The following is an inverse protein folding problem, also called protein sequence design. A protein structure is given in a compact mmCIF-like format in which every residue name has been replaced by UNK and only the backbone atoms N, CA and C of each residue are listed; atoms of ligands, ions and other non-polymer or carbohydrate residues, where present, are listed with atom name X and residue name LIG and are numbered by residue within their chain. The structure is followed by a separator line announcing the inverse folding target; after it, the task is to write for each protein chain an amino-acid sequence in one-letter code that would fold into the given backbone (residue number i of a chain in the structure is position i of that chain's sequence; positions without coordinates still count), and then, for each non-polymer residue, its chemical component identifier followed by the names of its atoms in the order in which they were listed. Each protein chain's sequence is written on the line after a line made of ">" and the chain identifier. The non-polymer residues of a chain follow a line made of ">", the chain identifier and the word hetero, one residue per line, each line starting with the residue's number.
data_IF_635346664311
#
_entry.id   IF_635346664311
#
_cell.length_a   1.000
_cell.length_b   1.000
_cell.length_c   1.000
_cell.angle_alpha   90.00
_cell.angle_beta   90.00
_cell.angle_gamma   90.00
#
_symmetry.space_group_name_H-M   'P 1'
#
loop_
_entity.id
_entity.type
_entity.pdbx_description
1 polymer ?
#
# COMPACT_ATOMS: atom_id res chain seq x y z
N UNK A 1 30.19 -18.38 -11.75
CA UNK A 1 29.05 -18.15 -11.29
C UNK A 1 27.81 -17.38 -12.12
N UNK A 2 26.85 -18.38 -12.16
CA UNK A 2 25.30 -18.06 -13.06
C UNK A 2 24.95 -16.97 -12.12
N UNK A 3 24.21 -15.98 -12.94
CA UNK A 3 23.64 -14.66 -12.67
C UNK A 3 22.32 -14.48 -11.51
N UNK A 4 22.05 -16.10 -11.47
CA UNK A 4 20.90 -16.29 -10.36
C UNK A 4 22.00 -15.82 -8.87
N UNK A 5 23.10 -16.57 -8.79
CA UNK A 5 24.38 -16.62 -7.34
C UNK A 5 24.55 -15.22 -7.35
N UNK A 6 25.11 -14.28 -8.70
CA UNK A 6 24.69 -13.36 -8.02
C UNK A 6 23.53 -12.45 -7.75
N UNK A 7 22.12 -11.96 -8.14
CA UNK A 7 21.53 -12.16 -7.69
C UNK A 7 20.69 -12.64 -6.42
N UNK A 8 21.02 -13.74 -5.73
CA UNK A 8 20.74 -13.88 -4.69
C UNK A 8 22.45 -13.92 -3.71
N UNK A 9 23.58 -13.24 -4.24
CA UNK A 9 24.35 -12.73 -3.63
C UNK A 9 23.98 -11.66 -2.95
N UNK A 10 23.53 -10.38 -3.56
CA UNK A 10 23.23 -9.15 -3.26
C UNK A 10 22.20 -9.08 -2.70
N UNK A 11 21.28 -9.79 -3.39
CA UNK A 11 19.51 -9.74 -2.48
C UNK A 11 19.35 -10.03 -1.55
N UNK A 12 20.14 -10.93 -0.70
CA UNK A 12 20.14 -12.04 0.38
C UNK A 12 21.75 -11.82 1.50
N UNK A 13 22.08 -11.64 0.83
CA UNK A 13 23.57 -11.61 1.48
C UNK A 13 24.20 -9.86 1.65
N UNK A 14 24.30 -9.80 0.78
CA UNK A 14 24.97 -7.90 1.08
C UNK A 14 23.70 -7.06 1.52
N UNK A 15 22.17 -7.69 0.81
CA UNK A 15 21.25 -6.72 1.43
C UNK A 15 21.21 -5.50 2.97
N UNK A 16 21.88 -6.35 4.19
CA UNK A 16 22.05 -5.72 5.44
C UNK A 16 22.92 -5.22 5.64
N UNK A 17 24.19 -5.27 4.65
CA UNK A 17 25.52 -4.76 4.99
C UNK A 17 26.04 -4.18 4.10
N UNK A 18 25.06 -3.87 2.39
CA UNK A 18 25.57 -2.96 1.85
C UNK A 18 25.85 -1.26 2.09
N UNK A 19 24.95 -0.66 3.04
CA UNK A 19 25.26 0.70 3.85
C UNK A 19 26.85 0.34 4.31
N UNK A 20 26.71 -0.12 5.16
CA UNK A 20 28.23 -0.08 6.11
C UNK A 20 29.45 -0.46 5.09
N UNK A 21 29.40 -1.13 4.02
CA UNK A 21 30.40 -1.31 3.09
C UNK A 21 30.70 -0.04 2.54
N UNK A 22 29.50 0.40 1.99
CA UNK A 22 29.29 1.66 1.14
C UNK A 22 30.30 2.64 1.89
N UNK A 23 29.85 2.89 3.22
CA UNK A 23 30.47 4.17 4.30
C UNK A 23 31.80 3.44 4.75
N UNK A 24 32.40 2.64 4.86
CA UNK A 24 33.78 1.75 4.86
C UNK A 24 34.49 2.04 4.00
N UNK A 25 34.00 2.01 2.50
CA UNK A 25 35.05 2.08 1.29
C UNK A 25 35.14 3.24 0.84
N UNK A 26 34.28 4.49 1.26
CA UNK A 26 34.01 5.74 1.44
C UNK A 26 35.13 6.48 2.30
N UNK A 27 34.54 5.76 3.48
CA UNK A 27 35.85 6.65 4.53
C UNK A 27 37.68 6.38 3.92
N UNK A 28 37.59 5.32 3.45
CA UNK A 28 39.23 5.00 2.90
C UNK A 28 39.38 5.48 2.05
N UNK A 29 38.29 5.67 0.93
CA UNK A 29 38.75 7.01 -0.24
C UNK A 29 38.95 8.10 0.57
N UNK A 30 38.36 8.82 1.07
CA UNK A 30 38.02 10.10 1.62
C UNK A 30 39.50 10.39 2.45
N UNK A 31 40.08 9.29 3.10
CA UNK A 31 41.56 9.44 3.95
C UNK A 31 42.57 9.44 2.96
N UNK A 32 42.41 8.36 1.77
CA UNK A 32 44.00 8.34 0.57
C UNK A 32 44.06 9.72 -0.17
N UNK A 33 42.38 10.17 -0.61
CA UNK A 33 42.35 11.15 -1.84
C UNK A 33 42.47 12.48 -0.82
N UNK A 34 42.46 12.30 0.12
CA UNK A 34 42.04 13.62 0.79
C UNK A 34 41.05 14.74 0.40
N UNK A 35 39.86 14.15 0.22
CA UNK A 35 38.58 14.75 -0.50
C UNK A 35 37.71 16.00 0.46
N UNK A 36 38.30 16.98 -0.68
CA UNK A 36 37.49 17.61 0.50
C UNK A 36 35.80 17.91 0.56
N UNK A 37 35.19 17.36 1.75
CA UNK A 37 34.25 17.25 2.52
C UNK A 37 33.34 18.43 2.61
N UNK A 38 34.05 19.42 2.83
CA UNK A 38 32.97 21.11 3.18
C UNK A 38 32.62 21.38 2.33
N UNK A 39 32.02 21.23 0.73
CA UNK A 39 31.12 21.29 0.04
C UNK A 39 31.04 19.75 -0.35
N UNK A 40 29.51 19.82 -0.39
CA UNK A 40 29.06 18.67 -0.86
C UNK A 40 27.65 19.19 -1.82
N UNK A 41 27.87 18.49 -3.28
CA UNK A 41 26.84 18.79 -3.99
C UNK A 41 25.28 17.42 -4.18
N UNK A 42 24.64 18.10 -3.97
CA UNK A 42 23.47 16.98 -3.81
C UNK A 42 22.52 17.36 -5.18
N UNK A 43 22.00 16.63 -6.05
CA UNK A 43 20.70 15.91 -6.72
C UNK A 43 20.38 14.74 -6.67
N UNK A 44 18.50 15.23 -7.49
CA UNK A 44 17.85 13.74 -7.47
C UNK A 44 17.86 13.34 -8.44
N UNK A 45 17.80 12.10 -8.71
CA UNK A 45 17.66 11.43 -9.84
C UNK A 45 16.25 10.03 -9.56
N UNK A 46 15.22 10.51 -10.65
CA UNK A 46 14.23 9.32 -10.68
C UNK A 46 14.37 8.25 -11.34
N UNK A 47 14.42 7.16 -10.78
CA UNK A 47 14.80 5.82 -11.55
C UNK A 47 13.62 4.99 -11.37
N UNK A 48 13.22 4.39 -12.67
CA UNK A 48 12.24 3.77 -12.77
C UNK A 48 12.52 2.63 -12.24
N UNK A 49 11.23 1.68 -11.39
CA UNK A 49 11.58 0.60 -10.90
C UNK A 49 10.85 -0.48 -11.54
N UNK A 50 11.31 -1.74 -11.60
CA UNK A 50 10.97 -3.04 -12.14
C UNK A 50 9.79 -3.54 -11.90
N UNK A 51 8.79 -2.95 -11.88
CA UNK A 51 7.32 -3.01 -11.47
C UNK A 51 6.35 -3.14 -12.69
N UNK A 52 5.13 -3.44 -12.31
CA UNK A 52 4.26 -3.50 -13.59
C UNK A 52 3.35 -1.61 -13.36
N UNK A 53 3.66 -1.30 -14.61
CA UNK A 53 3.43 0.15 -14.53
C UNK A 53 1.94 0.02 -14.55
N UNK A 54 0.82 -0.56 -15.00
CA UNK A 54 -0.57 -0.53 -14.85
C UNK A 54 -1.32 -0.87 -13.86
N UNK A 55 -0.39 -1.13 -13.06
CA UNK A 55 -1.00 -2.00 -11.80
C UNK A 55 -1.05 -0.90 -10.35
N UNK A 56 -1.73 -0.20 -9.69
CA UNK A 56 -0.99 0.71 -9.21
C UNK A 56 -2.19 1.00 -8.06
N UNK A 57 -2.14 1.66 -7.03
CA UNK A 57 -2.80 2.13 -5.90
C UNK A 57 -2.88 3.28 -5.41
N UNK A 58 -4.64 4.21 -5.70
CA UNK A 58 -4.08 5.21 -5.64
C UNK A 58 -5.16 5.81 -4.07
N UNK A 59 -4.21 6.01 -2.93
CA UNK A 59 -4.82 6.56 -1.64
C UNK A 59 -6.13 7.23 -1.26
N UNK A 60 -6.23 8.44 -2.50
CA UNK A 60 -7.68 9.34 -2.28
C UNK A 60 -8.81 8.41 -3.09
N UNK A 61 -8.15 7.47 -4.37
CA UNK A 61 -9.51 7.05 -4.72
C UNK A 61 -9.95 5.80 -4.03
N UNK A 62 -8.79 5.26 -3.25
CA UNK A 62 -9.26 3.80 -2.02
C UNK A 62 -9.95 4.66 -0.70
N UNK A 63 -9.61 5.81 0.05
CA UNK A 63 -10.43 6.45 0.67
C UNK A 63 -11.71 6.75 0.14
N UNK A 64 -11.96 7.15 -0.87
CA UNK A 64 -13.17 7.86 -1.61
C UNK A 64 -13.99 6.13 -1.69
N UNK A 65 -13.76 5.27 -2.15
CA UNK A 65 -14.31 3.35 -1.92
C UNK A 65 -14.47 3.39 -0.85
N UNK A 66 -13.72 3.39 0.29
CA UNK A 66 -14.15 3.14 1.79
C UNK A 66 -15.16 4.19 1.88
N UNK A 67 -15.59 5.53 1.64
CA UNK A 67 -16.59 5.71 2.40
C UNK A 67 -17.77 5.48 1.43
N UNK A 68 -17.28 5.45 0.42
CA UNK A 68 -18.77 4.64 -0.59
C UNK A 68 -19.42 3.37 0.37
N UNK A 69 -18.81 2.38 0.78
CA UNK A 69 -18.78 1.59 1.23
C UNK A 69 -19.36 1.36 2.62
N UNK A 70 -19.05 2.50 3.15
CA UNK A 70 -19.68 3.52 4.87
C UNK A 70 -20.92 3.30 4.04
N UNK A 71 -21.16 4.06 2.92
CA UNK A 71 -22.71 4.33 3.05
C UNK A 71 -23.61 3.17 2.53
N UNK A 72 -22.89 2.14 1.73
CA UNK A 72 -23.85 1.22 1.88
C UNK A 72 -24.30 -0.22 3.36
N UNK A 73 -22.80 0.19 4.34
CA UNK A 73 -22.99 -0.85 5.35
C UNK A 73 -24.22 -0.19 6.43
N UNK A 74 -24.22 1.10 6.00
CA UNK A 74 -25.42 1.71 6.45
C UNK A 74 -26.66 1.93 6.17
N UNK A 75 -26.80 1.41 5.02
CA UNK A 75 -28.12 1.28 4.65
C UNK A 75 -28.78 -0.15 5.12
N UNK A 76 -27.67 -1.04 4.85
CA UNK A 76 -27.71 -2.58 5.22
C UNK A 76 -27.83 -2.43 6.38
N UNK A 77 -27.32 -2.35 7.52
CA UNK A 77 -27.56 -1.52 8.86
C UNK A 77 -29.17 -1.64 9.48
N UNK A 78 -29.66 -0.54 8.62
CA UNK A 78 -31.11 0.02 9.13
C UNK A 78 -31.89 -1.62 8.26
N UNK A 79 -31.60 -2.07 7.12
CA UNK A 79 -32.55 -3.30 6.56
C UNK A 79 -32.16 -4.43 7.78
N UNK A 80 -31.13 -4.70 8.64
CA UNK A 80 -31.08 -5.30 9.41
C UNK A 80 -31.70 -5.65 10.63
N UNK A 81 -31.66 -4.13 11.53
CA UNK A 81 -32.00 -3.69 12.13
C UNK A 81 -33.48 -3.78 12.32
N UNK A 82 -34.47 -3.52 11.38
CA UNK A 82 -35.64 -3.94 10.74
C UNK A 82 -36.05 -5.33 11.02
N UNK A 83 -35.51 -6.04 10.45
CA UNK A 83 -35.52 -7.58 10.37
C UNK A 83 -35.53 -8.08 11.85
N UNK A 84 -34.18 -7.32 12.42
CA UNK A 84 -33.86 -7.90 13.99
C UNK A 84 -34.74 -7.48 15.57
N UNK A 85 -35.72 -6.61 15.11
CA UNK A 85 -36.08 -5.88 15.98
C UNK A 85 -37.11 -6.60 17.04
N UNK A 86 -37.54 -8.18 16.81
CA UNK A 86 -38.21 -9.28 17.60
C UNK A 86 -37.18 -10.22 18.41
N UNK A 87 -35.92 -9.96 17.84
CA UNK A 87 -34.52 -10.38 18.64
C UNK A 87 -34.08 -9.83 19.64
N UNK A 88 -34.38 -8.51 19.74
CA UNK A 88 -33.55 -7.04 20.92
C UNK A 88 -32.53 -7.24 20.32
N UNK A 89 -31.20 -7.65 19.25
CA UNK A 89 -30.61 -7.00 18.82
C UNK A 89 -30.69 -6.00 18.30
N UNK A 90 -29.23 -5.17 18.02
CA UNK A 90 -29.41 -4.14 17.53
C UNK A 90 -28.11 -3.48 17.03
N UNK A 91 -27.99 -3.24 15.61
CA UNK A 91 -26.59 -3.20 14.82
C UNK A 91 -26.14 -1.62 15.14
N UNK A 92 -25.12 -1.16 15.54
CA UNK A 92 -25.00 0.50 15.97
C UNK A 92 -24.66 1.04 14.33
N UNK A 93 -25.67 2.21 13.59
CA UNK A 93 -25.13 3.03 12.78
C UNK A 93 -24.05 3.76 13.00
N UNK A 94 -22.60 3.97 12.55
CA UNK A 94 -21.84 5.12 12.98
C UNK A 94 -21.31 5.79 11.24
N UNK A 95 -20.49 6.68 11.66
CA UNK A 95 -20.42 7.32 10.42
C UNK A 95 -18.93 6.92 9.34
N UNK A 96 -18.37 5.88 10.32
CA UNK A 96 -16.92 4.93 10.12
C UNK A 96 -17.37 3.24 10.74
N UNK A 97 -16.85 2.70 9.96
CA UNK A 97 -16.99 1.40 10.48
C UNK A 97 -15.85 0.56 10.13
N UNK A 98 -14.90 -0.33 11.62
CA UNK A 98 -13.88 -0.95 11.41
C UNK A 98 -14.51 -2.06 11.16
N UNK A 99 -13.41 -2.73 10.11
CA UNK A 99 -14.28 -4.41 9.58
C UNK A 99 -14.28 -5.79 10.40
N UNK A 100 -13.35 -5.26 11.65
CA UNK A 100 -13.64 -6.17 13.40
C UNK A 100 -14.90 -6.01 13.24
N UNK A 101 -15.62 -4.98 13.66
CA UNK A 101 -17.10 -4.63 13.68
C UNK A 101 -17.74 -5.10 12.93
N UNK A 102 -17.67 -5.16 11.80
CA UNK A 102 -18.19 -5.78 11.10
C UNK A 102 -18.44 -7.40 10.82
N UNK A 103 -16.93 -7.93 10.93
CA UNK A 103 -17.35 -9.66 11.40
C UNK A 103 -18.16 -10.01 12.49
N UNK A 104 -18.22 -8.96 13.61
CA UNK A 104 -19.06 -9.51 14.90
C UNK A 104 -20.62 -9.03 14.89
N UNK A 105 -20.71 -8.10 13.57
CA UNK A 105 -22.13 -7.98 13.18
C UNK A 105 -22.69 -8.74 12.39
N UNK A 106 -21.89 -9.83 11.73
CA UNK A 106 -21.84 -11.09 10.88
C UNK A 106 -22.28 -12.09 12.27
N UNK A 107 -21.64 -12.31 12.89
CA UNK A 107 -21.97 -13.61 13.76
C UNK A 107 -22.77 -13.15 14.77
N UNK A 108 -23.44 -11.82 15.11
CA UNK A 108 -24.65 -11.40 15.92
C UNK A 108 -25.74 -12.12 14.73
N UNK A 109 -25.65 -11.13 14.08
CA UNK A 109 -26.70 -11.96 13.04
C UNK A 109 -26.43 -13.24 12.37
N UNK A 110 -26.07 -13.97 12.31
CA UNK A 110 -25.85 -15.47 11.76
C UNK A 110 -26.40 -16.31 13.15
N UNK A 111 -26.23 -15.83 14.41
CA UNK A 111 -26.53 -16.57 15.83
C UNK A 111 -28.16 -16.29 15.86
N UNK A 112 -28.48 -15.22 15.65
CA UNK A 112 -29.85 -14.28 16.41
C UNK A 112 -30.98 -15.60 14.81
N UNK A 113 -30.08 -15.64 13.61
CA UNK A 113 -30.97 -16.15 12.56
C UNK A 113 -30.64 -17.98 12.69
N UNK A 114 -29.65 -18.08 13.00
CA UNK A 114 -29.17 -19.70 13.16
C UNK A 114 -28.40 -20.46 11.75
N UNK A 115 -27.73 -19.28 11.22
CA UNK A 115 -27.67 -19.02 9.82
C UNK A 115 -26.85 -20.33 9.85
N UNK A 116 -26.79 -21.55 8.83
CA UNK A 116 -26.44 -22.55 8.39
C UNK A 116 -25.61 -22.13 7.64
N UNK A 117 -24.16 -22.26 6.62
CA UNK A 117 -23.52 -22.19 6.06
C UNK A 117 -23.79 -22.99 4.81
N UNK A 118 -23.57 -24.52 5.74
CA UNK A 118 -23.50 -25.54 4.40
C UNK A 118 -24.67 -25.82 3.88
N UNK A 119 -25.78 -24.84 4.35
CA UNK A 119 -27.30 -24.56 3.43
C UNK A 119 -27.35 -23.67 2.71
N UNK A 120 -25.93 -22.88 2.86
CA UNK A 120 -26.22 -21.77 1.45
C UNK A 120 -26.30 -22.38 0.27
N UNK A 121 -27.14 -21.95 -0.65
CA UNK A 121 -27.45 -21.80 -2.15
C UNK A 121 -26.77 -21.37 -2.70
N UNK A 122 -25.30 -21.49 -4.00
CA UNK A 122 -24.90 -21.02 -4.44
C UNK A 122 -25.38 -21.43 -6.46
N UNK A 123 -25.04 -20.53 -7.05
CA UNK A 123 -25.12 -20.32 -8.64
C UNK A 123 -26.23 -19.81 -9.14
N UNK A 124 -26.18 -19.93 -10.48
CA UNK A 124 -27.48 -19.15 -11.39
C UNK A 124 -28.72 -20.03 -10.98
N UNK A 125 -30.10 -19.36 -11.18
CA UNK A 125 -31.10 -20.15 -11.02
C UNK A 125 -31.63 -20.34 -9.35
N UNK A 126 -30.78 -20.20 -8.52
CA UNK A 126 -31.37 -20.41 -7.43
C UNK A 126 -31.37 -19.09 -6.76
N UNK A 127 -32.58 -18.99 -5.52
CA UNK A 127 -32.97 -17.49 -5.14
C UNK A 127 -32.49 -17.80 -3.51
N UNK A 128 -31.29 -17.23 -3.23
CA UNK A 128 -30.59 -16.91 -1.79
C UNK A 128 -32.07 -16.19 -1.05
N UNK A 129 -31.74 -16.29 0.62
CA UNK A 129 -32.88 -15.91 1.07
C UNK A 129 -32.15 -14.45 1.73
N UNK A 130 -33.10 -14.15 1.86
CA UNK A 130 -32.95 -12.79 2.78
C UNK A 130 -31.95 -12.57 3.62
N UNK A 131 -31.70 -13.71 4.73
CA UNK A 131 -30.92 -13.84 5.75
C UNK A 131 -29.32 -13.88 5.03
N UNK A 132 -29.28 -14.92 4.00
CA UNK A 132 -27.88 -14.86 3.18
C UNK A 132 -27.61 -14.25 2.46
N UNK A 133 -28.61 -13.23 2.07
CA UNK A 133 -27.96 -12.26 1.31
C UNK A 133 -27.26 -11.20 2.58
N UNK A 134 -27.87 -10.93 3.27
CA UNK A 134 -27.32 -9.93 4.38
C UNK A 134 -26.25 -10.45 5.07
N UNK A 135 -26.17 -11.79 5.38
CA UNK A 135 -25.28 -12.36 5.95
C UNK A 135 -23.65 -12.42 5.06
N UNK A 136 -23.96 -12.79 3.68
CA UNK A 136 -22.91 -13.03 2.87
C UNK A 136 -22.85 -11.21 2.42
N UNK A 137 -23.43 -10.25 2.03
CA UNK A 137 -22.88 -8.72 1.86
C UNK A 137 -21.78 -8.08 3.27
N UNK A 138 -22.57 -8.55 4.82
CA UNK A 138 -21.66 -8.29 6.06
C UNK A 138 -20.32 -8.66 6.02
N UNK A 139 -19.79 -9.95 5.68
CA UNK A 139 -18.30 -10.91 5.31
C UNK A 139 -18.22 -10.38 4.04
N UNK A 140 -18.49 -9.77 2.61
CA UNK A 140 -18.06 -9.07 1.92
C UNK A 140 -17.47 -7.54 1.75
N UNK A 141 -18.41 -6.80 2.71
CA UNK A 141 -17.71 -5.66 3.61
C UNK A 141 -16.59 -5.51 4.23
N UNK A 142 -16.75 -6.34 5.21
CA UNK A 142 -15.52 -6.56 6.13
C UNK A 142 -14.37 -7.01 5.63
N UNK A 143 -14.54 -7.63 4.80
CA UNK A 143 -12.99 -7.87 3.67
C UNK A 143 -12.48 -7.09 3.01
N UNK A 144 -14.08 -6.14 2.28
CA UNK A 144 -13.49 -5.19 1.76
C UNK A 144 -12.34 -4.13 2.50
N UNK A 145 -13.33 -3.58 3.51
CA UNK A 145 -13.04 -2.86 4.59
C UNK A 145 -11.25 -2.81 4.93
N UNK A 146 -10.79 -4.42 5.20
CA UNK A 146 -9.70 -4.87 5.63
C UNK A 146 -8.97 -4.84 4.60
N UNK A 147 -8.99 -4.81 3.27
CA UNK A 147 -8.15 -4.56 1.62
C UNK A 147 -8.42 -3.11 1.89
N UNK A 148 -9.13 -1.93 2.01
CA UNK A 148 -8.62 -0.86 1.92
C UNK A 148 -7.93 0.03 3.30
N UNK A 149 -8.12 -1.03 4.45
CA UNK A 149 -7.23 -0.30 5.32
C UNK A 149 -5.92 -1.11 5.56
N UNK A 150 -5.36 -2.15 4.80
CA UNK A 150 -4.02 -2.19 4.39
C UNK A 150 -3.44 -1.89 3.29
N UNK A 151 -4.32 -1.32 2.00
CA UNK A 151 -3.66 -0.16 0.91
C UNK A 151 -3.68 0.61 1.61
N UNK A 152 -4.15 1.45 3.05
CA UNK A 152 -3.62 3.10 3.21
C UNK A 152 -2.69 2.93 3.76
N UNK A 153 -2.89 1.56 4.66
CA UNK A 153 -1.43 1.78 5.55
C UNK A 153 0.07 1.46 5.05
N UNK A 154 -0.24 0.73 3.45
CA UNK A 154 0.92 0.84 2.90
C UNK A 154 1.42 2.05 2.00
N UNK A 155 0.45 2.60 1.81
CA UNK A 155 0.62 3.82 1.31
C UNK A 155 1.51 5.04 2.23
N UNK A 156 0.84 4.55 3.37
CA UNK A 156 1.59 5.86 4.87
C UNK A 156 0.85 6.94 4.13
N UNK A 157 1.50 7.62 5.28
CA UNK A 157 1.16 9.76 5.33
C UNK A 157 1.83 10.22 4.14
N UNK A 158 2.69 10.25 3.73
CA UNK A 158 3.50 10.90 2.49
C UNK A 158 2.98 10.50 1.31
N UNK A 159 2.58 9.09 1.04
CA UNK A 159 2.79 8.69 -0.22
C UNK A 159 1.25 8.77 -0.52
N UNK A 160 0.69 8.84 -1.83
CA UNK A 160 -0.26 9.13 -2.52
C UNK A 160 -0.72 7.86 -3.44
N UNK A 161 -0.03 7.07 -3.56
CA UNK A 161 0.49 6.28 -4.77
C UNK A 161 1.56 4.73 -4.26
N UNK A 162 1.01 3.49 -4.59
CA UNK A 162 2.01 2.64 -4.51
C UNK A 162 2.18 1.23 -5.55
N UNK A 163 2.54 0.70 -6.48
CA UNK A 163 2.70 0.05 -7.24
C UNK A 163 2.59 -1.34 -6.85
N UNK A 164 1.48 -2.33 -7.07
CA UNK A 164 0.67 -3.61 -6.39
C UNK A 164 2.05 -4.37 -6.41
N UNK A 165 2.99 -4.80 -7.66
CA UNK A 165 4.31 -5.33 -7.57
C UNK A 165 5.06 -5.12 -7.06
N UNK A 166 5.59 -3.62 -6.67
CA UNK A 166 6.38 -3.19 -5.95
C UNK A 166 5.73 -1.97 -5.00
N UNK A 167 5.60 -2.63 -3.65
CA UNK A 167 4.93 -1.31 -2.60
C UNK A 167 5.84 -0.62 -1.96
N UNK A 168 6.93 -0.49 -2.14
CA UNK A 168 8.03 0.26 -2.12
C UNK A 168 8.22 1.59 -3.05
N UNK A 169 7.78 1.33 -4.34
CA UNK A 169 7.73 2.21 -5.64
C UNK A 169 6.57 3.06 -5.85
N UNK A 170 7.08 4.15 -5.91
CA UNK A 170 5.85 5.47 -5.93
C UNK A 170 5.32 5.72 -7.34
N UNK A 171 4.49 6.11 -7.81
CA UNK A 171 4.24 6.88 -9.27
C UNK A 171 4.41 8.44 -8.83
N UNK A 172 5.55 8.53 -10.09
CA UNK A 172 6.16 9.59 -9.96
C UNK A 172 6.27 9.92 -12.05
N UNK A 173 6.30 10.67 -12.27
CA UNK A 173 7.01 11.62 -13.45
C UNK A 173 8.75 11.38 -13.68
N UNK A 174 8.98 10.56 -14.60
CA UNK A 174 10.73 10.69 -15.22
C UNK A 174 10.91 11.78 -16.30
N UNK A 175 12.05 12.33 -15.69
CA UNK A 175 12.47 13.52 -16.90
C UNK A 175 12.61 12.72 -18.13
N UNK A 176 13.32 11.56 -18.29
CA UNK A 176 13.10 10.81 -19.22
C UNK A 176 12.89 9.32 -19.52
N UNK A 177 11.59 9.67 -20.06
CA UNK A 177 10.35 9.03 -20.56
C UNK A 177 10.98 8.53 -21.63
N UNK A 178 10.73 7.17 -21.96
CA UNK A 178 11.15 6.99 -23.14
C UNK A 178 9.95 6.98 -24.43
N UNK A 179 8.72 6.88 -23.89
CA UNK A 179 7.75 7.11 -24.75
C UNK A 179 7.20 8.37 -24.92
N UNK A 180 7.97 9.07 -24.22
CA UNK A 180 7.37 10.94 -24.72
C UNK A 180 6.13 11.29 -24.67
N UNK A 181 5.57 10.55 -23.36
CA UNK A 181 4.10 10.87 -22.97
C UNK A 181 3.91 11.34 -21.70
N UNK A 182 4.94 11.85 -21.11
CA UNK A 182 4.58 12.34 -19.29
C UNK A 182 3.58 11.13 -18.72
N UNK A 183 3.74 10.15 -18.82
CA UNK A 183 3.62 9.02 -18.24
C UNK A 183 3.76 9.18 -16.48
N UNK A 184 2.96 8.88 -15.80
CA UNK A 184 3.58 8.31 -14.34
C UNK A 184 3.86 6.91 -14.40
N UNK A 185 5.49 6.65 -14.26
CA UNK A 185 5.85 5.13 -13.56
C UNK A 185 6.21 4.83 -12.01
N UNK A 186 6.35 3.76 -11.87
CA UNK A 186 6.27 3.15 -10.34
C UNK A 186 8.09 3.55 -10.01
N UNK A 187 8.29 4.03 -9.49
CA UNK A 187 10.04 4.64 -9.68
C UNK A 187 10.28 5.23 -8.03
N UNK A 188 11.29 5.20 -7.78
CA UNK A 188 12.13 5.43 -6.48
C UNK A 188 13.13 7.13 -7.03
N UNK A 189 12.89 8.00 -5.89
CA UNK A 189 13.73 9.18 -6.00
C UNK A 189 14.67 9.00 -5.09
N UNK A 190 16.18 8.95 -5.74
CA UNK A 190 17.35 8.71 -5.37
C UNK A 190 18.04 9.98 -5.13
N UNK A 191 18.49 10.36 -4.34
CA UNK A 191 19.59 11.57 -4.23
C UNK A 191 20.60 11.04 -3.54
N UNK A 192 21.87 11.88 -4.52
CA UNK A 192 23.13 12.00 -4.77
C UNK A 192 24.04 12.64 -4.08
N UNK A 193 24.67 13.07 -3.13
CA UNK A 193 25.61 13.88 -2.78
C UNK A 193 27.16 13.47 -2.65
N UNK A 194 27.66 14.54 -3.99
CA UNK A 194 28.88 14.16 -4.48
C UNK A 194 29.67 15.39 -3.90
N UNK A 195 31.48 14.92 -3.24
CA UNK A 195 32.08 15.62 -2.90
C UNK A 195 33.51 15.49 -4.20
N UNK A 196 34.17 16.30 -4.14
CA UNK A 196 34.48 16.40 -5.45
C UNK A 196 33.80 15.58 -6.98
N UNK A 197 34.67 14.33 -6.48
CA UNK A 197 34.45 13.15 -7.58
C UNK A 197 34.01 12.14 -7.42
N UNK A 198 33.75 12.26 -6.10
CA UNK A 198 33.61 10.93 -5.57
C UNK A 198 31.92 11.29 -4.67
N UNK A 199 30.84 10.07 -5.13
CA UNK A 199 29.49 9.41 -4.28
C UNK A 199 30.07 9.50 -2.87
N UNK A 200 30.04 10.52 -1.73
CA UNK A 200 29.63 10.69 -0.86
C UNK A 200 28.54 10.25 0.51
N UNK A 201 27.52 10.43 -0.74
CA UNK A 201 26.59 10.02 0.20
C UNK A 201 25.31 9.53 -0.89
N UNK A 202 24.01 8.42 -0.69
CA UNK A 202 23.13 8.07 -1.51
C UNK A 202 21.94 7.51 -0.54
N UNK A 203 20.81 8.37 -0.49
CA UNK A 203 19.25 8.26 -0.08
C UNK A 203 18.08 8.16 -1.17
N UNK A 204 17.76 7.10 -0.53
CA UNK A 204 16.61 6.27 -1.92
C UNK A 204 15.08 6.09 -0.88
N UNK A 205 14.42 7.34 -1.97
CA UNK A 205 13.54 8.09 -1.43
C UNK A 205 12.09 7.82 -1.95
N UNK A 206 10.57 8.12 -1.42
CA UNK A 206 9.58 7.61 -2.01
C UNK A 206 9.22 9.00 -2.36
N UNK A 207 9.51 10.08 -1.83
CA UNK A 207 8.81 10.89 -2.22
C UNK A 207 9.19 11.35 -3.68
N UNK A 208 8.32 12.46 -4.33
CA UNK A 208 7.91 12.91 -6.01
C UNK A 208 8.65 13.89 -6.06
N UNK A 209 9.11 14.75 -5.18
CA UNK A 209 9.71 15.90 -5.37
C UNK A 209 11.19 15.81 -4.12
N UNK A 210 12.16 16.36 -4.95
CA UNK A 210 13.62 16.67 -4.45
C UNK A 210 13.33 17.30 -3.17
N UNK A 211 12.26 18.63 -2.68
CA UNK A 211 12.52 19.23 -1.78
C UNK A 211 12.03 18.37 -0.75
N UNK A 212 10.91 17.54 -0.53
CA UNK A 212 10.66 16.44 0.45
C UNK A 212 11.27 15.65 0.80
N UNK A 213 12.38 15.69 0.05
CA UNK A 213 13.60 14.48 0.59
C UNK A 213 15.03 15.61 1.60
N UNK A 214 14.90 16.89 1.82
CA UNK A 214 15.73 17.61 2.29
C UNK A 214 14.64 17.91 3.41
N UNK A 215 14.04 18.04 4.20
CA UNK A 215 13.05 18.53 5.23
C UNK A 215 13.01 17.47 6.18
N UNK A 216 13.53 17.21 7.34
CA UNK A 216 13.55 16.49 8.17
C UNK A 216 11.73 15.95 8.90
#
# INVERSE_FOLDING_TARGET
>A
PSYRTFGYFINEVLADSIEEIFQDINKKIFETEHVDLQHLYIDGSKFEANANKYSWVWKKSTEKSRYRVFDKITTLFAEINEELTCTGIKLCINSEYAPEYLKEAAEQYAEAWQIDETAFVHGRGHRKTTQQRHYEKLREYAAKLEEYVEKIKICGEDRNSYSKTDHSATFMRIKTDYMGNDQLLPAYNVQVGVADEYIAVVDVNQYRSDMDCFIP
#
